data_IF_186216027226
#
_entry.id   IF_186216027226
#
_cell.length_a   1.000
_cell.length_b   1.000
_cell.length_c   1.000
_cell.angle_alpha   90.00
_cell.angle_beta   90.00
_cell.angle_gamma   90.00
#
_symmetry.space_group_name_H-M   'P 1'
#
loop_
_entity.id
_entity.type
_entity.pdbx_description
1 polymer ?
#
# COMPACT_ATOMS: atom_id res chain seq x y z
N UNK A 1 16.53 -12.54 5.50
CA UNK A 1 16.02 -12.18 4.17
C UNK A 1 17.37 -11.20 3.68
N UNK A 2 17.85 -11.61 2.57
CA UNK A 2 18.77 -10.69 1.90
C UNK A 2 17.98 -9.64 1.29
N UNK A 3 17.77 -8.95 1.46
CA UNK A 3 16.49 -7.70 0.40
C UNK A 3 17.25 -6.34 0.68
N UNK A 4 17.76 -5.79 -0.19
CA UNK A 4 18.17 -4.31 -0.05
C UNK A 4 17.27 -3.66 0.56
N UNK A 5 17.42 -2.52 1.31
CA UNK A 5 16.35 -1.89 1.74
C UNK A 5 15.88 -0.65 0.55
N UNK A 6 14.41 -1.07 0.92
CA UNK A 6 13.70 -0.03 -0.18
C UNK A 6 13.91 1.76 0.03
N UNK A 7 13.85 2.22 -1.10
CA UNK A 7 13.79 3.41 -1.40
C UNK A 7 12.53 4.21 -0.77
N UNK A 8 12.63 5.10 -0.24
CA UNK A 8 11.30 5.81 0.19
C UNK A 8 10.24 6.56 -1.05
N UNK A 9 9.42 6.39 -1.27
CA UNK A 9 8.99 7.62 -2.51
C UNK A 9 7.72 8.29 -1.88
N UNK A 10 8.16 9.64 -2.14
CA UNK A 10 6.81 10.58 -1.88
C UNK A 10 5.96 10.35 -2.55
N UNK A 11 6.03 10.20 -4.07
CA UNK A 11 5.01 9.85 -4.44
C UNK A 11 4.74 9.01 -4.66
N UNK A 12 4.58 7.59 -4.38
CA UNK A 12 4.01 6.39 -3.81
C UNK A 12 3.68 6.34 -2.60
N UNK A 13 3.74 7.34 -1.67
CA UNK A 13 2.93 7.64 -0.45
C UNK A 13 1.93 8.50 -0.73
N UNK A 14 1.59 9.39 -1.43
CA UNK A 14 0.62 10.31 -1.65
C UNK A 14 -0.05 9.39 -1.97
N UNK A 15 0.06 8.31 -3.33
CA UNK A 15 -1.07 7.54 -3.52
C UNK A 15 -1.31 6.69 -2.69
N UNK A 16 -1.02 6.45 -1.74
CA UNK A 16 -1.13 5.84 -1.35
C UNK A 16 -2.15 5.95 -0.34
N UNK A 17 -1.77 7.33 0.63
CA UNK A 17 -2.76 8.18 1.21
C UNK A 17 -3.70 8.65 0.99
N UNK A 18 -3.95 8.76 -0.32
CA UNK A 18 -5.29 8.91 -0.99
C UNK A 18 -5.86 7.90 -1.36
N UNK A 19 -5.51 6.73 -1.19
CA UNK A 19 -6.30 5.61 -1.72
C UNK A 19 -7.18 5.28 -0.03
N UNK A 20 -6.16 5.18 1.19
CA UNK A 20 -6.39 5.00 2.04
C UNK A 20 -7.70 6.12 3.02
N UNK A 21 -7.68 7.18 2.54
CA UNK A 21 -8.33 8.06 2.72
C UNK A 21 -9.32 7.74 1.86
N UNK A 22 -9.83 7.16 0.70
CA UNK A 22 -10.59 7.00 -0.26
C UNK A 22 -11.44 5.79 0.48
N UNK A 23 -10.62 4.40 0.88
CA UNK A 23 -11.51 3.15 1.47
C UNK A 23 -12.36 3.94 2.50
N UNK A 24 -11.90 5.18 3.61
CA UNK A 24 -12.28 4.89 4.64
C UNK A 24 -13.42 6.01 4.59
N UNK A 25 -13.43 7.42 3.76
CA UNK A 25 -14.44 7.76 3.43
C UNK A 25 -16.07 7.14 2.72
N UNK A 26 -15.80 6.44 1.69
CA UNK A 26 -16.72 5.78 1.00
C UNK A 26 -17.05 4.10 1.05
N UNK A 27 -16.04 3.97 2.48
CA UNK A 27 -16.63 2.59 3.19
C UNK A 27 -15.84 1.32 2.47
N UNK A 28 -14.94 1.46 1.91
CA UNK A 28 -14.57 -0.13 1.68
C UNK A 28 -13.12 -0.44 1.87
N UNK A 29 -12.61 -2.15 1.21
CA UNK A 29 -11.71 -2.27 1.84
C UNK A 29 -11.59 -3.34 0.72
N UNK A 30 -10.47 -3.16 -0.17
CA UNK A 30 -10.30 -4.10 -0.83
C UNK A 30 -8.95 -3.16 -1.99
N UNK A 31 -8.33 -4.07 -2.80
CA UNK A 31 -7.16 -3.49 -3.61
C UNK A 31 -7.46 -3.03 -4.85
N UNK A 32 -8.79 -3.05 -5.55
CA UNK A 32 -9.71 -2.83 -6.23
C UNK A 32 -10.79 -1.54 -6.26
N UNK A 33 -10.69 -0.58 -6.27
CA UNK A 33 -11.91 0.54 -6.22
C UNK A 33 -13.27 -0.13 -6.80
N UNK A 34 -14.32 -0.53 -5.78
CA UNK A 34 -15.44 -0.59 -6.29
C UNK A 34 -16.22 0.24 -7.20
N UNK A 35 -15.99 1.63 -7.20
CA UNK A 35 -16.67 2.54 -7.43
C UNK A 35 -15.75 2.90 -8.98
N UNK A 36 -15.17 3.43 -9.45
CA UNK A 36 -14.21 2.84 -10.83
C UNK A 36 -13.61 1.64 -11.20
N UNK A 37 -13.17 1.08 -10.54
CA UNK A 37 -12.40 -0.14 -10.72
C UNK A 37 -10.60 -0.57 -11.16
N UNK A 38 -10.33 0.90 -10.67
CA UNK A 38 -8.77 1.04 -10.67
C UNK A 38 -8.10 0.16 -9.83
N UNK A 39 -7.25 -0.54 -9.95
CA UNK A 39 -6.44 -1.24 -9.23
C UNK A 39 -5.16 -0.13 -8.74
N UNK A 40 -3.91 -0.90 -8.40
CA UNK A 40 -2.83 0.02 -7.98
C UNK A 40 -1.93 0.42 -9.43
N UNK A 41 -2.46 -0.12 -9.94
CA UNK A 41 -1.62 0.25 -11.20
C UNK A 41 -2.38 1.42 -12.18
N UNK A 42 -3.64 1.60 -12.09
CA UNK A 42 -4.66 2.58 -12.23
C UNK A 42 -4.17 3.98 -11.90
N UNK A 43 -4.56 3.84 -10.67
CA UNK A 43 -3.70 4.95 -9.84
C UNK A 43 -2.61 5.22 -9.80
N UNK A 44 -1.42 4.76 -9.94
CA UNK A 44 -0.33 5.18 -10.46
C UNK A 44 -0.26 6.12 -12.13
N UNK A 45 -1.45 5.25 -12.68
CA UNK A 45 -1.13 5.96 -14.36
C UNK A 45 -1.87 7.13 -14.32
N UNK A 46 -2.98 7.18 -13.22
CA UNK A 46 -3.81 8.55 -13.34
C UNK A 46 -3.12 9.58 -12.40
N UNK A 47 -2.08 9.62 -12.03
CA UNK A 47 -1.60 10.68 -11.22
C UNK A 47 0.26 11.09 -12.07
N UNK A 48 0.09 10.25 -13.42
CA UNK A 48 1.41 10.23 -14.52
C UNK A 48 2.58 9.51 -13.75
N UNK A 49 2.21 8.75 -12.76
CA UNK A 49 3.91 7.61 -12.60
C UNK A 49 4.00 7.09 -13.54
N UNK A 50 5.89 6.96 -14.14
CA UNK A 50 5.66 5.80 -15.09
C UNK A 50 5.65 4.14 -14.67
N UNK A 51 4.74 3.64 -15.90
CA UNK A 51 4.46 2.11 -15.12
C UNK A 51 5.53 1.43 -14.49
N UNK A 52 5.68 0.95 -13.58
CA UNK A 52 6.82 0.27 -13.03
C UNK A 52 6.67 -1.23 -13.97
N UNK A 53 7.37 -2.06 -14.01
CA UNK A 53 7.45 -3.08 -14.35
C UNK A 53 7.02 -4.28 -13.30
N UNK A 54 7.39 -4.00 -12.11
CA UNK A 54 6.73 -4.93 -10.91
C UNK A 54 6.13 -3.72 -10.31
N UNK A 55 4.73 -4.07 -9.43
CA UNK A 55 4.23 -3.29 -8.72
C UNK A 55 3.47 -4.46 -7.54
N UNK A 56 3.06 -3.58 -6.64
CA UNK A 56 2.68 -4.78 -5.36
C UNK A 56 2.34 -3.62 -4.24
N UNK A 57 1.22 -4.37 -3.77
CA UNK A 57 0.19 -3.10 -3.06
C UNK A 57 -0.12 -3.79 -1.29
N UNK A 58 0.10 -3.88 -0.70
CA UNK A 58 -0.45 -4.36 0.97
C UNK A 58 -1.66 -3.42 1.84
N UNK A 59 -2.64 -4.26 2.49
CA UNK A 59 -3.66 -3.07 3.26
C UNK A 59 -3.59 -3.65 4.51
N UNK A 60 -3.50 -2.91 5.41
CA UNK A 60 -3.47 -3.27 6.86
C UNK A 60 -4.76 -2.55 7.76
N UNK A 61 -5.31 -2.77 8.61
CA UNK A 61 -6.23 -2.54 9.23
C UNK A 61 -5.70 -2.98 10.83
N UNK A 62 -5.10 -1.78 11.70
CA UNK A 62 -4.56 -1.92 12.90
C UNK A 62 -4.55 -1.16 13.67
N UNK A 63 -4.25 -1.21 15.26
CA UNK A 63 -4.37 -0.02 16.09
C UNK A 63 -2.96 0.89 16.15
N UNK A 64 -2.04 0.17 16.19
CA UNK A 64 -1.13 0.63 15.47
C UNK A 64 0.08 0.10 14.23
N UNK A 65 1.01 1.45 13.77
CA UNK A 65 1.95 1.14 12.75
C UNK A 65 2.61 -0.65 13.20
N UNK A 66 3.26 0.01 14.48
CA UNK A 66 3.84 -1.69 14.56
C UNK A 66 2.84 -2.83 15.14
N UNK A 67 1.83 -2.80 14.97
CA UNK A 67 0.66 -4.06 15.27
C UNK A 67 0.30 -4.34 13.57
N UNK A 68 -0.14 -3.42 13.17
CA UNK A 68 0.43 -3.17 11.42
C UNK A 68 1.14 -3.85 10.48
N UNK A 69 2.21 -3.50 10.76
CA UNK A 69 3.48 -4.34 10.08
C UNK A 69 3.71 -5.64 10.90
N UNK A 70 3.22 -5.96 12.09
CA UNK A 70 3.57 -6.83 12.49
C UNK A 70 2.93 -8.26 11.63
N UNK A 71 1.12 -7.69 11.60
CA UNK A 71 0.42 -8.65 10.92
C UNK A 71 0.87 -8.78 9.54
N UNK A 72 1.26 -8.01 8.69
CA UNK A 72 1.81 -8.20 7.42
C UNK A 72 2.73 -8.91 7.60
N UNK A 73 3.52 -9.52 8.28
CA UNK A 73 4.82 -9.72 8.28
C UNK A 73 4.35 -11.46 8.49
N UNK A 74 3.41 -11.64 9.17
CA UNK A 74 2.68 -12.77 9.93
C UNK A 74 2.43 -13.29 8.90
N UNK A 75 1.93 -12.71 7.87
CA UNK A 75 0.90 -13.09 6.53
C UNK A 75 1.85 -13.34 5.78
N UNK A 76 1.74 -14.54 4.73
CA UNK A 76 3.03 -15.00 3.77
C UNK A 76 2.92 -14.52 2.91
N UNK A 77 1.50 -14.04 2.43
CA UNK A 77 1.33 -13.40 0.85
C UNK A 77 1.91 -11.54 1.36
N UNK A 78 1.46 -11.31 2.09
CA UNK A 78 1.67 -10.21 2.36
C UNK A 78 3.39 -10.04 2.42
N UNK A 79 3.90 -11.10 3.58
CA UNK A 79 5.71 -10.47 3.86
C UNK A 79 6.24 -10.68 2.91
N UNK A 80 5.74 -12.06 1.52
CA UNK A 80 6.53 -12.00 0.45
C UNK A 80 6.40 -10.80 -0.49
N UNK A 81 5.74 -10.24 -0.45
CA UNK A 81 5.63 -8.56 -0.71
C UNK A 81 6.63 -7.75 -0.50
N UNK A 82 6.50 -7.52 0.82
CA UNK A 82 7.53 -6.80 1.53
C UNK A 82 9.15 -6.99 1.26
N UNK A 83 9.28 -8.60 1.06
CA UNK A 83 10.65 -9.08 0.92
C UNK A 83 11.08 -9.20 -0.53
N UNK A 84 10.31 -8.86 -1.18
CA UNK A 84 10.56 -9.09 -2.95
C UNK A 84 11.85 -8.27 -3.55
N UNK A 85 12.93 -9.13 -3.65
CA UNK A 85 13.40 -8.17 -4.47
C UNK A 85 13.75 -7.44 -5.81
N UNK A 86 12.11 -7.69 -6.09
CA UNK A 86 12.05 -7.08 -7.63
C UNK A 86 11.78 -5.33 -7.34
N UNK A 87 11.30 -5.13 -6.04
CA UNK A 87 10.46 -3.84 -5.50
C UNK A 87 12.01 -3.47 -5.33
N UNK A 88 11.54 -1.90 -6.14
CA UNK A 88 13.09 -1.15 -5.41
C UNK A 88 11.92 0.19 -4.46
N UNK A 89 11.69 0.89 -4.32
CA UNK A 89 10.69 1.84 -4.36
C UNK A 89 9.31 1.09 -3.24
N UNK A 90 9.21 2.00 -1.86
CA UNK A 90 8.05 1.54 -1.37
C UNK A 90 7.40 2.77 -1.07
N UNK A 91 6.13 3.75 -0.94
CA UNK A 91 5.20 4.46 -0.61
C UNK A 91 4.32 3.73 0.42
N UNK A 92 4.08 4.78 1.44
CA UNK A 92 3.26 4.51 2.94
C UNK A 92 2.62 5.47 3.19
N UNK A 93 0.98 5.36 2.97
CA UNK A 93 -0.20 5.84 3.70
C UNK A 93 -1.12 5.49 4.48
N UNK A 94 -0.73 6.38 5.54
CA UNK A 94 -1.84 5.60 6.72
C UNK A 94 -3.12 6.96 7.10
N UNK A 95 -4.39 6.19 7.88
CA UNK A 95 -5.52 7.46 7.51
C UNK A 95 -5.65 6.62 8.67
N UNK A 96 -5.90 7.42 10.34
CA UNK A 96 -6.40 7.32 11.12
C UNK A 96 -7.98 7.28 11.34
N UNK A 97 -8.81 6.34 11.14
CA UNK A 97 -10.33 6.25 11.49
C UNK A 97 -10.88 5.77 12.95
N UNK A 98 -11.91 5.43 13.16
CA UNK A 98 -12.65 5.21 14.68
C UNK A 98 -12.28 3.53 14.74
N UNK A 99 -12.03 2.87 14.11
CA UNK A 99 -11.81 1.30 14.27
C UNK A 99 -10.26 1.47 14.13
N UNK A 100 -9.59 2.27 14.25
CA UNK A 100 -8.06 2.25 14.13
C UNK A 100 -7.37 2.56 12.50
N UNK A 101 -6.23 2.51 12.64
CA UNK A 101 -5.38 2.72 11.46
C UNK A 101 -5.86 1.82 9.65
N UNK A 102 -5.64 2.68 9.15
CA UNK A 102 -5.54 2.17 7.61
C UNK A 102 -4.56 2.64 7.12
N UNK A 103 -3.62 1.40 6.81
CA UNK A 103 -2.28 1.57 6.27
C UNK A 103 -2.12 0.56 4.90
N UNK A 104 -1.69 1.82 3.84
CA UNK A 104 -1.38 1.14 2.72
C UNK A 104 -0.02 1.34 2.09
N UNK A 105 0.71 0.51 1.84
CA UNK A 105 1.91 0.03 0.83
C UNK A 105 1.76 -0.01 -0.51
N UNK A 106 2.59 0.48 -0.94
CA UNK A 106 2.66 0.41 -2.10
C UNK A 106 4.26 0.09 -2.57
N UNK A 107 4.45 -0.94 -3.44
CA UNK A 107 6.03 -1.29 -3.83
C UNK A 107 5.93 -1.27 -5.22
N UNK A 108 7.22 -0.46 -5.70
CA UNK A 108 7.30 -0.67 -7.31
C UNK A 108 8.80 -0.73 -7.70
#
# INVERSE_FOLDING_TARGET
VNSDPLEFSQTLSNIAENYAKKMYTEGFWCHKDPNNGYSVTERLLEVGYPPPKFIGENLAMASTIYSGHQSLMNSESHRATIIDNEFKRIGIGIVSGPNGLIIVQIFA
#
